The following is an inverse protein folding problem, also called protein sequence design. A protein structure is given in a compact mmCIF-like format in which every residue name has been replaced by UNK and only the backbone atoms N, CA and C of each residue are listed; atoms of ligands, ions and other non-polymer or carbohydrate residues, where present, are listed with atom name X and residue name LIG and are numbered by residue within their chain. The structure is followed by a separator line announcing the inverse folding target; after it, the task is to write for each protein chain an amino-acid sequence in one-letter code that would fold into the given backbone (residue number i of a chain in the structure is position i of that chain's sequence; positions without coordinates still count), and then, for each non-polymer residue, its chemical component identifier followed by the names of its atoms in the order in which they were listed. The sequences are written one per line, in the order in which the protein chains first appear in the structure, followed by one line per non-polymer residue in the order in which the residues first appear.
data_IF_562532406828
#
_entry.id   IF_562532406828
#
_cell.length_a   1.000
_cell.length_b   1.000
_cell.length_c   1.000
_cell.angle_alpha   90.00
_cell.angle_beta   90.00
_cell.angle_gamma   90.00
#
_symmetry.space_group_name_H-M   'P 1'
#
loop_
_entity.id
_entity.type
_entity.pdbx_description
1 polymer ?
#
# COMPACT_ATOMS: atom_id res chain seq x y z
N UNK A 1 -21.57 -2.26 -0.60
CA UNK A 1 -20.22 -2.00 -1.37
C UNK A 1 -20.48 -0.36 -2.31
N UNK A 2 -19.50 -0.02 -1.67
CA UNK A 2 -18.96 1.81 -3.04
C UNK A 2 -18.97 1.42 -4.09
N UNK A 3 -20.05 1.45 -5.31
CA UNK A 3 -19.45 1.32 -6.52
C UNK A 3 -18.06 1.68 -7.14
N UNK A 4 -17.45 2.75 -6.44
CA UNK A 4 -16.01 3.75 -6.57
C UNK A 4 -15.35 2.80 -6.28
N UNK A 5 -15.11 1.95 -5.27
CA UNK A 5 -14.09 0.71 -5.75
C UNK A 5 -13.47 -0.13 -6.26
N UNK A 6 -14.08 -0.03 -7.04
CA UNK A 6 -14.12 -1.33 -8.35
C UNK A 6 -13.94 -0.80 -9.52
N UNK A 7 -13.92 0.89 -9.41
CA UNK A 7 -13.27 1.70 -10.52
C UNK A 7 -12.01 1.76 -10.50
N UNK A 8 -10.98 1.66 -11.06
CA UNK A 8 -9.75 1.82 -11.51
C UNK A 8 -8.99 2.99 -11.71
N UNK A 9 -8.41 3.52 -10.53
CA UNK A 9 -7.44 4.91 -10.95
C UNK A 9 -6.34 4.55 -11.32
N UNK A 10 -6.07 5.54 -12.40
CA UNK A 10 -4.81 5.83 -13.19
C UNK A 10 -3.86 6.22 -12.02
N UNK A 11 -2.47 5.76 -12.02
CA UNK A 11 -1.71 5.75 -11.00
C UNK A 11 -0.32 5.84 -11.77
N UNK A 12 0.27 7.11 -11.82
CA UNK A 12 1.55 7.39 -12.21
C UNK A 12 2.59 6.92 -10.91
N UNK A 13 3.68 6.00 -11.17
CA UNK A 13 4.83 5.46 -10.43
C UNK A 13 5.98 6.60 -9.83
N UNK A 14 5.76 7.47 -8.90
CA UNK A 14 6.84 8.76 -9.36
C UNK A 14 8.03 8.30 -8.12
N UNK A 15 8.08 7.00 -7.54
CA UNK A 15 9.68 6.65 -6.75
C UNK A 15 9.81 5.26 -6.83
N UNK A 16 10.66 4.80 -6.75
CA UNK A 16 11.14 3.16 -6.75
C UNK A 16 12.22 2.52 -5.99
N UNK A 17 11.98 2.07 -4.46
CA UNK A 17 13.38 2.07 -3.94
C UNK A 17 13.61 0.04 -4.03
N UNK A 18 14.61 -0.27 -4.19
CA UNK A 18 15.19 -1.41 -3.81
C UNK A 18 15.02 -1.67 -2.38
N UNK A 19 14.14 -2.58 -1.24
CA UNK A 19 14.17 -2.91 -0.61
C UNK A 19 15.50 -4.03 -0.32
N UNK A 20 15.07 -5.31 -1.05
CA UNK A 20 15.77 -6.32 -0.85
C UNK A 20 16.20 -6.96 -2.47
N UNK A 21 16.52 -8.09 -2.41
CA UNK A 21 17.45 -8.29 -3.89
C UNK A 21 15.41 -8.97 -5.00
N UNK A 22 14.49 -8.79 -3.93
CA UNK A 22 13.17 -9.90 -4.23
C UNK A 22 11.97 -8.76 -3.91
N UNK A 23 12.32 -7.38 -3.26
CA UNK A 23 11.17 -6.79 -2.78
C UNK A 23 11.57 -5.19 -3.56
N UNK A 24 10.85 -4.39 -4.13
CA UNK A 24 10.81 -3.63 -4.35
C UNK A 24 9.71 -2.88 -3.61
N UNK A 25 9.78 -1.41 -3.44
CA UNK A 25 8.65 -0.48 -2.79
C UNK A 25 8.38 0.53 -3.83
N UNK A 26 7.16 0.89 -4.00
CA UNK A 26 6.61 1.74 -5.04
C UNK A 26 5.83 2.64 -4.32
N UNK A 27 6.11 4.36 -4.91
CA UNK A 27 5.36 5.34 -4.52
C UNK A 27 4.23 5.18 -6.12
N UNK A 28 3.25 5.83 -5.38
CA UNK A 28 2.44 6.44 -6.93
C UNK A 28 1.39 7.56 -6.15
N UNK A 29 1.36 8.13 -7.39
CA UNK A 29 0.00 9.21 -7.18
C UNK A 29 -1.07 9.18 -8.18
N UNK A 30 -1.75 9.91 -8.60
CA UNK A 30 -2.92 10.18 -9.41
C UNK A 30 -2.03 11.17 -10.87
N UNK A 31 -2.67 11.15 -11.96
CA UNK A 31 -2.23 11.86 -12.56
C UNK A 31 -1.81 14.15 -12.62
N UNK A 32 -2.73 13.92 -11.94
CA UNK A 32 -3.02 15.51 -10.92
C UNK A 32 -1.80 15.48 -9.60
N UNK A 33 -1.20 14.23 -9.62
CA UNK A 33 -0.18 14.47 -8.03
C UNK A 33 -0.66 13.91 -7.04
N UNK A 34 -1.63 13.41 -6.62
CA UNK A 34 -2.87 13.24 -5.39
C UNK A 34 -2.69 11.86 -4.96
N UNK A 35 -2.77 11.84 -3.83
CA UNK A 35 -3.12 9.66 -3.41
C UNK A 35 -4.68 9.67 -4.06
N UNK A 36 -4.20 8.32 -4.41
CA UNK A 36 -5.45 7.50 -5.11
C UNK A 36 -6.79 8.11 -4.53
N UNK A 37 -6.99 7.12 -3.33
CA UNK A 37 -8.28 7.18 -2.47
C UNK A 37 -7.43 7.08 -1.15
N UNK A 38 -8.51 7.30 0.32
CA UNK A 38 -8.43 6.85 1.68
C UNK A 38 -8.58 5.53 1.98
N UNK A 39 -7.48 5.03 3.07
CA UNK A 39 -7.72 3.83 3.36
C UNK A 39 -7.56 3.65 4.92
N UNK A 40 -7.73 2.69 5.11
CA UNK A 40 -7.37 2.28 7.44
C UNK A 40 -6.16 1.02 6.83
N UNK A 41 -5.48 1.39 8.28
CA UNK A 41 -3.76 0.67 8.22
C UNK A 41 -4.34 -0.83 7.93
N UNK A 42 -3.65 -1.64 7.46
CA UNK A 42 -4.07 -3.25 6.86
C UNK A 42 -5.06 -3.06 5.92
N UNK A 43 -5.45 -2.33 5.05
CA UNK A 43 -5.83 -2.48 3.84
C UNK A 43 -4.46 -2.46 2.66
N UNK A 44 -5.63 -3.59 1.98
CA UNK A 44 -5.06 -3.87 0.48
C UNK A 44 -5.63 -2.83 -0.89
N UNK A 45 -5.09 -2.86 -1.78
CA UNK A 45 -5.35 -2.67 -3.06
C UNK A 45 -5.21 -3.41 -4.60
N UNK A 46 -5.71 -3.62 -5.42
CA UNK A 46 -5.58 -4.19 -6.68
C UNK A 46 -5.07 -3.41 -7.25
N UNK A 47 -3.76 -3.91 -7.58
CA UNK A 47 -2.80 -3.31 -8.48
C UNK A 47 -2.80 -4.41 -10.08
N UNK A 48 -2.99 -3.54 -11.02
CA UNK A 48 -3.08 -4.25 -12.42
C UNK A 48 -2.46 -3.58 -13.25
N UNK A 49 -1.68 -3.91 -14.26
CA UNK A 49 -0.84 -3.44 -15.23
C UNK A 49 -1.92 -3.95 -16.87
N UNK A 50 -2.22 -3.38 -17.99
CA UNK A 50 -3.74 -3.63 -18.22
C UNK A 50 -2.29 -4.41 -19.53
N UNK A 51 -3.55 -5.66 -19.62
CA UNK A 51 -3.13 -6.74 -20.86
C UNK A 51 -1.82 -7.65 -20.09
N UNK A 52 -1.33 -7.37 -18.80
CA UNK A 52 -0.62 -8.04 -18.25
C UNK A 52 -1.20 -8.91 -17.25
N UNK A 53 -1.80 -8.30 -16.08
CA UNK A 53 -2.52 -9.35 -14.94
C UNK A 53 -2.82 -8.08 -13.72
N UNK A 54 -3.50 -8.91 -13.02
CA UNK A 54 -3.62 -7.67 -11.59
C UNK A 54 -3.30 -8.51 -10.55
N UNK A 55 -2.94 -8.47 -9.04
CA UNK A 55 -2.73 -9.01 -8.37
C UNK A 55 -3.31 -8.10 -6.77
N UNK A 56 -3.30 -8.38 -5.53
CA UNK A 56 -3.81 -7.59 -4.27
C UNK A 56 -2.27 -7.50 -4.03
N UNK A 57 -2.56 -6.38 -3.41
CA UNK A 57 -0.88 -6.39 -2.92
C UNK A 57 -1.75 -5.16 -1.24
N UNK A 58 -0.85 -5.16 -0.44
CA UNK A 58 -1.00 -4.66 1.22
C UNK A 58 -0.64 -3.30 0.75
N UNK A 59 -1.38 -2.54 1.29
CA UNK A 59 -0.61 -0.62 1.05
C UNK A 59 0.17 -0.72 2.16
N UNK A 60 1.34 -0.25 1.70
CA UNK A 60 2.56 0.56 2.75
C UNK A 60 2.92 1.05 3.55
N UNK A 61 1.91 2.50 2.62
CA UNK A 61 2.06 4.11 3.36
C UNK A 61 0.63 4.08 4.58
N UNK A 62 1.32 4.77 5.52
CA UNK A 62 0.31 4.99 6.89
C UNK A 62 -0.78 5.99 6.11
N UNK A 63 -2.23 5.72 6.40
CA UNK A 63 -2.87 6.42 6.09
C UNK A 63 -3.27 8.13 6.34
N UNK A 64 -2.29 8.69 7.04
CA UNK A 64 -1.95 9.99 7.81
C UNK A 64 -1.24 10.95 6.65
N UNK A 65 -0.24 9.74 5.81
CA UNK A 65 0.08 10.34 4.45
C UNK A 65 -0.66 10.78 3.45
N UNK A 66 -0.80 12.16 3.39
CA UNK A 66 -1.59 12.64 2.00
C UNK A 66 -0.85 12.66 1.07
N UNK A 67 -0.01 12.37 0.24
CA UNK A 67 0.60 13.00 -0.61
C UNK A 67 0.83 12.12 -1.64
N UNK A 68 1.01 10.50 -1.00
CA UNK A 68 1.37 9.34 -2.42
C UNK A 68 0.64 8.27 -1.80
N UNK A 69 0.49 7.39 -2.38
CA UNK A 69 0.11 5.61 -1.84
C UNK A 69 1.65 4.94 -2.37
N UNK A 70 2.22 4.09 -1.64
CA UNK A 70 2.82 2.97 -1.65
C UNK A 70 2.47 1.48 -1.22
N UNK A 71 3.20 1.00 -2.20
CA UNK A 71 3.31 -0.69 -2.31
C UNK A 71 4.31 -1.50 -2.33
N UNK A 72 4.59 -2.13 -1.59
CA UNK A 72 5.86 -2.90 -1.40
C UNK A 72 5.70 -4.33 -1.66
N UNK A 73 6.14 -4.73 -3.02
CA UNK A 73 5.92 -5.71 -4.10
C UNK A 73 6.99 -6.75 -3.79
N UNK A 74 6.69 -7.95 -3.76
CA UNK A 74 7.71 -9.18 -3.69
C UNK A 74 7.41 -9.66 -4.82
N UNK A 75 8.99 -10.09 -6.30
CA UNK A 75 8.82 -10.59 -7.16
C UNK A 75 8.65 -12.27 -7.16
N UNK A 76 7.29 -12.37 -7.69
CA UNK A 76 6.69 -14.29 -7.66
C UNK A 76 6.14 -14.85 -8.31
N UNK A 77 6.19 -13.87 -9.32
CA UNK A 77 5.04 -13.92 -10.50
C UNK A 77 5.02 -13.19 -11.73
N UNK A 78 3.74 -13.36 -13.20
CA UNK A 78 4.08 -12.26 -13.68
C UNK A 78 3.99 -10.80 -13.76
N UNK A 79 2.61 -10.76 -13.24
CA UNK A 79 2.57 -8.97 -12.84
C UNK A 79 3.78 -8.83 -12.10
N UNK A 80 4.08 -9.25 -10.98
CA UNK A 80 5.04 -8.76 -9.78
C UNK A 80 6.80 -8.36 -10.38
N UNK A 81 6.69 -9.32 -11.54
CA UNK A 81 7.85 -9.38 -12.45
C UNK A 81 7.86 -8.25 -13.94
N UNK A 82 6.72 -7.97 -14.05
CA UNK A 82 6.76 -6.84 -14.54
C UNK A 82 6.21 -5.69 -13.71
N UNK A 83 6.17 -5.38 -13.15
CA UNK A 83 6.69 -4.14 -11.59
C UNK A 83 7.59 -4.35 -11.54
N UNK A 84 8.34 -5.34 -11.43
CA UNK A 84 9.78 -5.14 -10.82
C UNK A 84 10.41 -4.46 -11.89
N UNK A 85 10.31 -4.71 -13.39
CA UNK A 85 10.74 -3.72 -14.39
C UNK A 85 10.37 -2.41 -14.77
N UNK A 86 9.72 -2.13 -14.26
CA UNK A 86 8.80 -0.85 -14.19
C UNK A 86 10.28 0.18 -13.91
N UNK A 87 10.10 1.44 -14.56
CA UNK A 87 10.83 2.50 -14.50
C UNK A 87 9.66 4.07 -13.54
N UNK A 88 10.16 4.88 -13.20
CA UNK A 88 9.52 5.80 -12.73
C UNK A 88 9.05 6.61 -13.54
N UNK A 89 7.80 7.21 -13.76
CA UNK A 89 6.98 7.77 -15.23
C UNK A 89 6.17 7.03 -15.69
N UNK A 90 6.48 5.42 -15.69
CA UNK A 90 5.21 4.69 -16.18
C UNK A 90 4.48 4.86 -15.18
N UNK A 91 2.66 4.12 -15.57
CA UNK A 91 1.76 4.01 -15.06
C UNK A 91 1.11 2.69 -15.15
N UNK A 92 0.26 2.35 -13.44
CA UNK A 92 0.02 1.48 -13.29
C UNK A 92 -2.05 1.86 -13.13
N UNK A 93 -2.90 0.87 -12.84
CA UNK A 93 -3.74 1.03 -12.46
C UNK A 93 -3.77 0.40 -10.97
N UNK A 94 -4.81 1.36 -9.97
CA UNK A 94 -4.98 0.91 -8.68
C UNK A 94 -6.47 1.19 -8.15
N UNK A 95 -7.04 -0.03 -7.82
CA UNK A 95 -8.19 -0.23 -6.99
C UNK A 95 -8.58 -0.48 -5.85
N UNK A 96 -9.65 0.06 -5.06
CA UNK A 96 -9.54 0.17 -3.76
C UNK A 96 -10.06 0.96 -2.60
N UNK A 97 -9.75 1.48 -1.36
CA UNK A 97 -9.21 -0.15 -0.85
C UNK A 97 -10.65 -1.43 -0.11
N UNK A 98 -9.74 -2.48 -0.16
CA UNK A 98 -10.16 -3.73 0.28
C UNK A 98 -9.37 -4.06 1.29
N UNK A 99 -10.26 -5.02 2.31
CA UNK A 99 -9.54 -5.73 3.61
C UNK A 99 -10.41 -5.26 4.37
N UNK A 100 -10.53 -5.66 5.92
CA UNK A 100 -10.85 -5.51 6.72
C UNK A 100 -9.46 -5.02 7.32
N UNK A 101 -9.31 -3.66 7.88
CA UNK A 101 -8.32 -3.07 8.57
C UNK A 101 -8.01 -3.38 9.93
N UNK A 102 -6.90 -3.27 10.65
CA UNK A 102 -6.76 -3.63 12.17
C UNK A 102 -7.17 -2.49 12.86
N UNK A 103 -7.56 -2.92 13.78
CA UNK A 103 -8.72 -2.02 14.84
C UNK A 103 -7.90 -0.70 15.73
N UNK A 104 -6.94 -0.41 14.48
CA UNK A 104 -6.59 0.55 15.51
C UNK A 104 -6.77 1.86 16.60
N UNK A 105 -7.59 2.51 15.63
CA UNK A 105 -9.10 3.36 16.87
C UNK A 105 -9.56 2.76 18.07
N UNK A 106 -10.05 1.36 17.60
CA UNK A 106 -10.90 0.71 19.14
C UNK A 106 -9.92 -0.20 19.79
N UNK A 107 -9.92 -1.39 19.39
CA UNK A 107 -9.25 -2.64 20.60
C UNK A 107 -8.14 -2.29 20.88
N UNK A 108 -6.98 -1.20 19.80
CA UNK A 108 -5.64 -0.97 20.36
C UNK A 108 -5.25 0.23 21.19
N UNK A 109 -6.12 1.19 20.75
CA UNK A 109 -6.01 2.43 21.27
C UNK A 109 -5.82 2.19 23.09
N UNK A 110 -4.98 2.75 23.37
CA UNK A 110 -4.06 3.11 24.64
C UNK A 110 -3.18 1.59 25.39
N UNK A 111 -2.84 0.86 24.27
CA UNK A 111 -2.19 -0.35 24.74
C UNK A 111 -0.92 -0.36 23.58
N UNK A 112 0.25 -1.01 24.51
CA UNK A 112 1.71 -1.20 24.03
C UNK A 112 1.35 -2.65 23.49
N UNK A 113 2.07 -2.30 22.44
CA UNK A 113 2.03 -3.06 20.71
C UNK A 113 2.93 -3.47 20.54
N UNK A 114 2.96 -5.05 20.09
CA UNK A 114 4.08 -5.79 19.83
C UNK A 114 4.21 -6.33 18.36
N UNK A 115 4.69 -5.91 17.41
CA UNK A 115 4.31 -6.46 16.03
C UNK A 115 5.46 -7.56 15.62
N UNK A 116 5.13 -8.50 14.98
CA UNK A 116 5.73 -9.73 14.62
C UNK A 116 5.40 -10.06 13.24
N UNK A 117 6.35 -9.95 12.26
CA UNK A 117 6.46 -9.96 10.87
C UNK A 117 7.78 -10.98 10.37
N UNK A 118 7.24 -12.11 9.55
CA UNK A 118 8.18 -13.16 8.82
C UNK A 118 7.81 -12.33 7.05
N UNK A 119 9.06 -12.40 6.60
CA UNK A 119 9.23 -12.11 5.43
C UNK A 119 8.66 -10.75 4.98
N UNK A 120 7.69 -10.66 3.25
CA UNK A 120 6.81 -9.47 3.03
C UNK A 120 6.10 -9.37 3.69
N UNK A 121 5.56 -10.04 5.05
CA UNK A 121 4.10 -9.75 6.13
C UNK A 121 4.62 -8.56 6.64
N UNK A 122 5.87 -7.64 6.74
CA UNK A 122 5.79 -6.51 7.08
C UNK A 122 5.48 -5.18 6.53
N UNK A 123 5.18 -5.78 5.24
CA UNK A 123 4.45 -4.85 4.38
C UNK A 123 3.56 -3.95 4.77
N UNK A 124 2.14 -5.23 5.57
CA UNK A 124 0.79 -4.32 5.63
C UNK A 124 0.87 -4.03 7.28
N UNK A 125 2.22 -4.33 7.84
CA UNK A 125 2.25 -4.04 9.24
C UNK A 125 3.23 -2.44 9.15
N UNK A 126 3.75 -1.93 8.14
CA UNK A 126 4.56 -0.93 8.10
C UNK A 126 3.25 0.09 7.99
N UNK A 127 2.01 -0.23 7.12
CA UNK A 127 1.46 0.73 7.41
C UNK A 127 0.72 0.99 8.92
N UNK A 128 0.79 0.39 9.83
CA UNK A 128 -0.30 0.50 11.05
C UNK A 128 1.29 0.75 11.68
N UNK A 129 2.15 0.32 11.75
CA UNK A 129 3.57 1.15 12.82
C UNK A 129 3.85 2.19 12.27
N UNK A 130 3.98 2.93 11.26
CA UNK A 130 3.25 4.43 10.94
C UNK A 130 2.32 5.21 11.35
N UNK A 131 1.43 4.36 11.20
CA UNK A 131 0.21 4.82 11.53
C UNK A 131 0.28 5.25 13.35
N UNK A 132 0.72 4.17 14.01
CA UNK A 132 0.73 4.10 15.55
C UNK A 132 2.03 5.64 15.56
N UNK A 133 2.89 5.58 15.41
CA UNK A 133 4.00 6.37 15.27
C UNK A 133 3.53 7.84 15.17
N UNK A 134 2.39 8.39 14.15
CA UNK A 134 2.21 9.33 13.50
C UNK A 134 0.91 9.89 14.84
N UNK A 135 0.36 9.20 15.36
CA UNK A 135 -0.73 9.30 16.00
C UNK A 135 0.19 8.33 17.61
N UNK A 136 1.23 8.70 18.24
CA UNK A 136 2.12 8.26 19.28
C UNK A 136 1.02 8.63 20.79
N UNK A 137 0.45 9.55 21.16
CA UNK A 137 -0.25 10.01 22.00
C UNK A 137 -1.53 9.18 22.12
N UNK A 138 -1.95 8.39 21.39
CA UNK A 138 -3.40 7.07 21.34
C UNK A 138 -2.64 5.95 21.84
N UNK A 139 -1.32 5.53 22.07
CA UNK A 139 -1.01 4.45 22.47
C UNK A 139 0.26 4.66 23.48
N UNK A 140 0.41 3.41 24.26
CA UNK A 140 1.51 2.68 25.25
C UNK A 140 2.85 3.22 25.30
#
# INVERSE_FOLDING_TARGET
MNNETLIPVVCKVIDIRQDTPDVKTFRVVTPDGKKPFDHRPGQCAMLSVPGISEAMISITSSPTNREYMEFSVKKCGCLTEWLHAMEVGQCITVRGPYGRPFPVDDELAGKDLLFVAGGIGLAPLRSVINYVRDNREKYG
#
